data_IF_225056926635
#
_entry.id   IF_225056926635
#
_cell.length_a   1.000
_cell.length_b   1.000
_cell.length_c   1.000
_cell.angle_alpha   90.00
_cell.angle_beta   90.00
_cell.angle_gamma   90.00
#
_symmetry.space_group_name_H-M   'P 1'
#
loop_
_entity.id
_entity.type
_entity.pdbx_description
1 polymer ?
#
# COMPACT_ATOMS: atom_id res chain seq x y z
N UNK A 1 -11.40 -19.08 3.36
CA UNK A 1 -10.45 -19.94 2.65
C UNK A 1 -9.34 -18.52 2.01
N UNK A 2 -8.14 -18.27 2.92
CA UNK A 2 -7.25 -17.72 1.91
C UNK A 2 -5.62 -18.04 2.35
N UNK A 3 -5.57 -18.84 0.90
CA UNK A 3 -4.06 -19.08 0.84
C UNK A 3 -3.39 -17.82 0.01
N UNK A 4 -1.57 -18.35 0.04
CA UNK A 4 -0.94 -17.21 -0.10
C UNK A 4 -1.30 -17.14 -2.45
N UNK A 5 -1.23 -15.68 -2.32
CA UNK A 5 -0.88 -15.89 -4.09
C UNK A 5 -0.11 -17.27 -4.78
N UNK A 6 -0.77 -17.84 -5.82
CA UNK A 6 0.21 -18.38 -6.33
C UNK A 6 1.26 -17.69 -6.95
N UNK A 7 2.45 -18.96 -7.53
CA UNK A 7 3.59 -18.51 -7.74
C UNK A 7 3.72 -17.78 -9.12
N UNK A 8 2.34 -17.85 -10.28
CA UNK A 8 2.09 -17.72 -11.31
C UNK A 8 1.37 -16.50 -11.35
N UNK A 9 0.49 -16.50 -10.56
CA UNK A 9 -0.53 -14.82 -10.42
C UNK A 9 0.23 -14.00 -10.05
N UNK A 10 1.89 -14.50 -9.15
CA UNK A 10 2.56 -13.42 -8.54
C UNK A 10 3.35 -12.82 -9.63
N UNK A 11 4.17 -13.39 -10.15
CA UNK A 11 5.16 -13.56 -11.61
C UNK A 11 4.06 -12.85 -12.81
N UNK A 12 3.06 -13.10 -12.81
CA UNK A 12 1.90 -12.49 -14.28
C UNK A 12 1.97 -11.19 -13.84
N UNK A 13 1.63 -10.80 -11.98
CA UNK A 13 1.49 -9.25 -11.61
C UNK A 13 2.53 -8.33 -11.58
N UNK A 14 3.32 -9.15 -11.58
CA UNK A 14 4.90 -8.48 -11.34
C UNK A 14 5.22 -8.47 -12.99
N UNK A 15 5.48 -9.18 -13.78
CA UNK A 15 5.47 -8.68 -14.97
C UNK A 15 4.39 -7.95 -15.86
N UNK A 16 3.03 -7.85 -15.10
CA UNK A 16 1.97 -6.74 -15.82
C UNK A 16 2.80 -5.33 -15.34
N UNK A 17 3.21 -5.27 -14.16
CA UNK A 17 4.10 -3.71 -13.82
C UNK A 17 5.11 -3.25 -14.50
N UNK A 18 6.10 -5.08 -14.90
CA UNK A 18 7.31 -4.18 -15.54
C UNK A 18 7.02 -3.39 -17.37
N UNK A 19 6.03 -4.57 -17.36
CA UNK A 19 5.51 -3.65 -19.07
C UNK A 19 4.59 -2.62 -19.20
N UNK A 20 4.13 -2.19 -18.29
CA UNK A 20 3.39 -0.96 -18.09
C UNK A 20 4.41 0.34 -17.93
N UNK A 21 4.15 1.13 -19.24
CA UNK A 21 4.99 2.16 -19.60
C UNK A 21 4.30 3.14 -18.50
N UNK A 22 3.44 3.31 -18.12
CA UNK A 22 2.89 4.47 -17.05
C UNK A 22 3.49 4.46 -16.11
N UNK A 23 3.98 5.75 -15.44
CA UNK A 23 5.35 6.38 -14.77
C UNK A 23 4.58 6.31 -13.43
N UNK A 24 3.08 6.52 -13.09
CA UNK A 24 2.68 6.75 -12.06
C UNK A 24 1.32 5.55 -11.90
N UNK A 25 1.17 4.16 -11.58
CA UNK A 25 0.40 3.43 -11.63
C UNK A 25 -0.95 3.76 -10.22
N UNK A 26 -2.26 3.21 -10.26
CA UNK A 26 -3.25 2.97 -9.39
C UNK A 26 -3.81 1.60 -9.81
N UNK A 27 -3.75 1.30 -8.24
CA UNK A 27 -4.19 -0.27 -8.13
C UNK A 27 -5.43 -0.36 -7.42
N UNK A 28 -6.63 -0.57 -8.01
CA UNK A 28 -8.27 0.34 -7.94
C UNK A 28 -8.83 -1.31 -7.50
N UNK A 29 -8.25 -2.48 -7.65
CA UNK A 29 -9.00 -3.74 -7.27
C UNK A 29 -9.52 -3.97 -5.94
N UNK A 30 -10.63 -4.75 -5.55
CA UNK A 30 -10.99 -4.64 -3.63
C UNK A 30 -9.78 -6.26 -3.11
N UNK A 31 -8.29 -6.14 -3.33
CA UNK A 31 -7.87 -7.39 -2.05
C UNK A 31 -5.91 -6.66 -1.90
N UNK A 32 -6.30 -5.69 -1.17
CA UNK A 32 -5.49 -5.14 -0.63
C UNK A 32 -3.97 -5.56 -0.78
N UNK A 33 -4.17 -7.08 0.29
CA UNK A 33 -3.00 -7.79 0.88
C UNK A 33 -2.23 -8.31 -0.29
N UNK A 34 -2.77 -8.93 -1.31
CA UNK A 34 -2.62 -9.30 -2.67
C UNK A 34 -2.43 -8.42 -3.59
N UNK A 35 -2.42 -7.10 -3.84
CA UNK A 35 -1.97 -5.74 -4.85
C UNK A 35 -0.50 -5.25 -3.87
N UNK A 36 -1.12 -5.38 -2.36
CA UNK A 36 0.69 -5.31 -2.03
C UNK A 36 1.07 -5.97 -2.59
N UNK A 37 1.30 -7.63 -1.81
CA UNK A 37 2.47 -8.61 -2.52
C UNK A 37 2.81 -8.28 -4.08
N UNK A 38 1.70 -7.98 -4.88
CA UNK A 38 2.64 -7.42 -6.41
C UNK A 38 3.30 -6.27 -6.54
N UNK A 39 2.94 -5.07 -5.77
CA UNK A 39 3.55 -4.15 -6.20
C UNK A 39 4.77 -4.42 -5.07
N UNK A 40 5.11 -4.86 -3.86
CA UNK A 40 6.40 -4.83 -3.36
C UNK A 40 6.98 -6.03 -3.79
N UNK A 41 6.97 -6.81 -4.56
CA UNK A 41 7.74 -7.82 -5.14
C UNK A 41 8.09 -7.12 -6.76
N UNK A 42 7.54 -6.36 -7.28
CA UNK A 42 8.39 -5.61 -8.20
C UNK A 42 8.99 -4.58 -7.91
N UNK A 43 8.85 -3.79 -6.83
CA UNK A 43 9.57 -2.90 -5.98
C UNK A 43 11.12 -3.52 -5.73
N UNK A 44 11.19 -4.85 -4.90
CA UNK A 44 12.41 -5.91 -4.74
C UNK A 44 13.25 -6.23 -6.47
N UNK A 45 12.06 -6.49 -7.35
CA UNK A 45 12.51 -7.00 -8.69
C UNK A 45 13.17 -5.31 -8.84
N UNK A 46 12.81 -4.48 -9.27
CA UNK A 46 13.56 -3.15 -9.73
C UNK A 46 14.78 -2.81 -9.35
N UNK A 47 14.54 -2.95 -7.20
CA UNK A 47 15.70 -2.32 -6.35
C UNK A 47 17.08 -3.45 -7.01
N UNK A 48 16.77 -4.86 -7.34
CA UNK A 48 17.99 -5.28 -8.21
C UNK A 48 18.67 -4.83 -9.19
N UNK A 49 18.22 -4.21 -10.07
CA UNK A 49 18.39 -3.64 -11.49
C UNK A 49 18.49 -2.22 -11.76
N UNK A 50 18.20 -1.54 -10.54
CA UNK A 50 17.79 0.01 -10.25
C UNK A 50 18.34 0.38 -8.96
N UNK A 51 19.53 0.46 -8.43
CA UNK A 51 20.29 0.38 -7.10
C UNK A 51 19.95 2.22 -6.84
N UNK A 52 19.09 2.27 -5.35
CA UNK A 52 18.68 3.36 -5.02
C UNK A 52 17.80 2.62 -3.76
N UNK A 53 16.92 4.88 -3.82
CA UNK A 53 16.37 4.56 -2.40
C UNK A 53 14.71 4.18 -3.11
N UNK A 54 14.18 3.20 -2.11
CA UNK A 54 12.51 2.99 -2.40
C UNK A 54 11.55 3.39 -1.35
N UNK A 55 11.02 3.66 -1.48
CA UNK A 55 10.24 4.27 -0.37
C UNK A 55 8.62 2.84 -0.53
N UNK A 56 8.31 2.82 0.78
CA UNK A 56 7.17 2.64 1.31
C UNK A 56 6.39 3.43 2.17
N UNK A 57 5.46 4.18 1.43
CA UNK A 57 4.33 5.26 2.14
C UNK A 57 2.89 4.65 2.29
N UNK A 58 2.76 4.40 3.74
CA UNK A 58 1.33 3.60 4.21
C UNK A 58 0.74 4.63 4.73
N UNK A 59 -0.42 4.14 4.99
CA UNK A 59 -1.41 5.10 5.78
C UNK A 59 -0.89 5.44 7.05
N UNK A 60 -0.71 4.30 7.92
CA UNK A 60 -0.19 4.53 9.37
C UNK A 60 0.32 3.13 9.48
N UNK A 61 1.13 3.21 10.94
CA UNK A 61 1.45 2.02 11.55
C UNK A 61 0.53 0.50 11.67
N UNK A 62 -0.68 0.68 11.97
CA UNK A 62 -1.38 -0.33 12.09
C UNK A 62 -1.91 -0.97 10.93
N UNK A 63 -2.07 -0.38 9.50
CA UNK A 63 -1.70 -0.70 8.33
C UNK A 63 -0.68 -1.44 7.86
N UNK A 64 0.47 -1.14 8.53
CA UNK A 64 1.93 -1.70 7.95
C UNK A 64 1.93 -2.77 8.91
N UNK A 65 1.71 -2.67 9.92
CA UNK A 65 1.76 -4.35 10.84
C UNK A 65 0.75 -5.61 10.26
N UNK A 66 -0.70 -4.91 9.66
CA UNK A 66 -1.62 -5.47 8.86
C UNK A 66 -0.64 -6.03 7.41
N UNK A 67 -0.16 -5.66 6.63
CA UNK A 67 0.61 -5.79 5.66
C UNK A 67 2.05 -6.88 5.73
N UNK A 68 2.65 -6.31 7.22
CA UNK A 68 3.49 -7.18 7.23
C UNK A 68 2.86 -8.97 7.92
N UNK A 69 1.88 -8.73 8.60
CA UNK A 69 0.66 -9.85 8.72
C UNK A 69 0.32 -11.08 7.61
N UNK A 70 -0.44 -10.24 6.90
CA UNK A 70 -1.20 -10.64 5.91
C UNK A 70 -0.98 -10.28 4.35
N UNK A 71 -0.26 -9.85 3.97
CA UNK A 71 0.49 -10.06 2.89
C UNK A 71 0.49 -11.66 2.30
N UNK A 72 0.13 -11.56 0.55
CA UNK A 72 -0.07 -12.80 0.25
C UNK A 72 1.17 -13.05 -0.15
N UNK A 73 2.31 -12.80 0.18
CA UNK A 73 3.61 -13.71 -0.34
C UNK A 73 4.57 -13.45 1.27
N UNK A 74 5.06 -14.74 0.94
CA UNK A 74 6.18 -15.00 2.36
C UNK A 74 6.87 -14.11 2.21
N UNK A 75 7.68 -13.62 1.44
CA UNK A 75 8.58 -13.15 1.62
C UNK A 75 8.63 -11.57 1.51
N UNK A 76 7.67 -11.23 0.90
CA UNK A 76 6.85 -9.93 1.55
C UNK A 76 6.68 -9.61 3.03
N UNK A 77 5.66 -10.62 3.69
CA UNK A 77 6.12 -10.64 4.97
C UNK A 77 7.17 -10.55 5.72
N UNK A 78 7.88 -11.28 5.77
CA UNK A 78 8.94 -10.82 6.61
C UNK A 78 9.95 -9.82 6.10
N UNK A 79 10.39 -9.60 4.98
CA UNK A 79 10.56 -7.80 4.65
C UNK A 79 9.83 -7.39 5.50
N UNK A 80 8.44 -7.41 5.32
CA UNK A 80 7.92 -5.78 6.46
C UNK A 80 8.08 -5.80 7.64
N UNK A 81 8.49 -6.95 8.48
CA UNK A 81 8.32 -7.52 9.57
C UNK A 81 9.58 -7.12 10.04
N UNK A 82 11.05 -7.71 8.73
CA UNK A 82 12.37 -6.98 9.64
C UNK A 82 12.37 -5.23 9.41
N UNK A 83 11.79 -4.47 8.41
CA UNK A 83 11.48 -3.09 8.11
C UNK A 83 10.46 -2.12 9.45
N UNK A 84 9.49 -2.48 9.91
CA UNK A 84 8.48 -2.05 10.78
C UNK A 84 9.30 -1.07 11.63
N UNK A 85 10.42 -1.87 12.42
CA UNK A 85 10.87 -1.33 13.48
C UNK A 85 11.94 -0.25 13.17
N UNK A 86 12.81 -0.50 12.78
CA UNK A 86 13.88 0.45 11.94
C UNK A 86 13.57 1.52 11.05
N UNK A 87 12.37 0.88 10.08
CA UNK A 87 11.64 1.63 9.02
C UNK A 87 12.71 2.11 7.83
N UNK A 88 13.81 1.31 7.70
CA UNK A 88 15.03 1.62 7.11
C UNK A 88 15.76 -0.11 6.64
N UNK A 89 15.62 -0.26 6.01
CA UNK A 89 16.14 -1.89 5.23
C UNK A 89 17.28 -1.59 4.43
N UNK A 90 18.65 -2.24 4.40
CA UNK A 90 19.30 -1.92 3.21
C UNK A 90 18.87 -3.96 2.39
N UNK A 91 18.72 -3.36 1.73
CA UNK A 91 18.68 -4.70 0.36
C UNK A 91 19.32 -5.20 -0.84
N UNK A 92 20.63 -5.46 -0.60
CA UNK A 92 21.69 -5.80 -1.43
C UNK A 92 22.25 -4.12 -1.65
N UNK A 93 22.08 -3.49 -2.68
CA UNK A 93 22.68 -2.26 -3.41
C UNK A 93 21.68 -1.00 -3.22
N UNK A 94 20.23 -1.45 -2.50
CA UNK A 94 19.31 -0.44 -2.55
C UNK A 94 19.15 -0.75 -1.13
N UNK A 95 18.24 0.40 -0.71
CA UNK A 95 17.60 1.13 0.69
C UNK A 95 16.21 1.00 0.86
N UNK A 96 15.17 0.29 0.88
CA UNK A 96 13.99 0.65 1.53
C UNK A 96 13.62 1.52 2.69
N UNK A 97 12.87 2.28 2.62
CA UNK A 97 12.17 3.55 4.25
C UNK A 97 10.66 2.70 3.99
N UNK A 98 10.26 2.87 5.38
CA UNK A 98 8.69 3.22 5.84
C UNK A 98 8.79 4.23 6.47
N UNK A 99 7.73 5.20 5.71
CA UNK A 99 7.30 6.26 6.25
C UNK A 99 5.49 6.22 6.35
N UNK A 100 4.79 7.01 7.02
CA UNK A 100 3.60 6.92 7.13
C UNK A 100 2.56 8.19 6.35
N UNK A 101 1.19 8.30 6.38
CA UNK A 101 0.98 9.60 6.08
C UNK A 101 1.09 11.01 6.19
N UNK A 102 1.38 10.61 8.01
CA UNK A 102 1.96 12.00 8.74
C UNK A 102 2.88 12.66 8.58
N UNK A 103 3.09 14.29 7.89
CA UNK A 103 4.47 14.54 7.98
C UNK A 103 5.51 14.48 8.77
N UNK A 104 5.42 13.90 10.47
CA UNK A 104 6.24 13.97 11.28
C UNK A 104 7.19 12.44 11.43
N UNK A 105 6.40 11.58 10.31
CA UNK A 105 6.96 10.31 9.88
C UNK A 105 8.20 10.61 8.92
N UNK A 106 8.06 11.64 8.01
CA UNK A 106 8.83 11.56 6.53
C UNK A 106 10.41 12.14 6.81
N UNK A 107 10.81 12.20 7.91
CA UNK A 107 12.48 12.66 8.32
C UNK A 107 13.06 11.85 7.58
N UNK A 108 12.84 10.73 7.58
CA UNK A 108 13.88 10.10 6.90
C UNK A 108 13.95 9.39 5.30
N UNK A 109 12.78 9.93 4.72
CA UNK A 109 12.67 10.36 3.49
C UNK A 109 13.10 11.77 2.82
N UNK A 110 12.66 12.46 4.06
CA UNK A 110 13.14 14.29 3.47
C UNK A 110 14.90 14.14 3.45
N UNK A 111 15.69 13.27 4.00
CA UNK A 111 16.94 13.92 4.22
C UNK A 111 17.48 12.91 2.93
N UNK A 112 16.61 12.04 2.14
CA UNK A 112 17.13 11.09 0.85
C UNK A 112 17.07 12.13 -0.47
N UNK A 113 18.17 12.53 -0.96
CA UNK A 113 18.85 12.92 -2.48
C UNK A 113 17.45 12.69 -3.26
N UNK A 114 16.75 13.42 -3.85
CA UNK A 114 15.86 13.42 -4.48
C UNK A 114 16.14 12.34 -6.22
N UNK A 115 16.93 12.65 -6.51
CA UNK A 115 17.81 12.02 -7.63
C UNK A 115 18.23 10.40 -7.64
N UNK A 116 18.25 10.36 -5.87
CA UNK A 116 18.83 8.19 -5.47
C UNK A 116 17.31 8.24 -5.44
N UNK A 117 16.83 8.83 -5.20
CA UNK A 117 15.10 7.91 -4.76
C UNK A 117 14.51 7.26 -6.25
N UNK A 118 14.31 5.61 -6.64
CA UNK A 118 13.75 5.03 -7.58
C UNK A 118 12.21 4.56 -7.81
N UNK A 119 11.76 4.46 -7.50
CA UNK A 119 10.37 4.38 -6.74
C UNK A 119 9.47 4.24 -5.46
N UNK A 120 8.50 4.69 -5.45
CA UNK A 120 7.62 4.66 -4.21
C UNK A 120 6.32 3.78 -4.20
N UNK A 121 5.92 2.89 -3.23
CA UNK A 121 4.95 2.14 -3.07
C UNK A 121 3.68 2.97 -2.32
N UNK A 122 2.77 3.60 -2.57
CA UNK A 122 1.55 3.98 -1.52
C UNK A 122 0.77 3.39 -1.22
N UNK A 123 0.35 2.95 -0.14
CA UNK A 123 -0.66 2.17 0.21
C UNK A 123 -1.87 3.11 1.21
N UNK A 124 -2.98 3.10 1.00
CA UNK A 124 -4.06 3.23 1.45
C UNK A 124 -5.09 1.94 2.18
N UNK A 125 -5.67 2.72 3.02
CA UNK A 125 -6.48 1.28 3.29
C UNK A 125 -7.75 1.49 2.84
N UNK A 126 -9.02 0.49 2.53
CA UNK A 126 -9.48 0.02 1.42
C UNK A 126 -11.06 0.53 2.66
N UNK A 127 -10.76 0.66 4.38
CA UNK A 127 -11.96 1.22 4.87
C UNK A 127 -12.04 1.73 5.27
N UNK A 128 -13.31 3.20 5.19
CA UNK A 128 -13.57 4.47 5.26
C UNK A 128 -14.40 4.57 7.23
N UNK A 129 -14.33 3.01 7.62
CA UNK A 129 -14.61 3.09 9.16
C UNK A 129 -13.75 4.06 9.86
N UNK A 130 -14.10 5.11 10.15
CA UNK A 130 -12.77 5.46 11.40
C UNK A 130 -12.98 4.78 12.68
N UNK A 131 -11.66 4.02 12.42
CA UNK A 131 -11.67 3.33 13.74
C UNK A 131 -11.58 3.82 14.84
N UNK A 132 -12.55 3.01 15.94
CA UNK A 132 -13.03 3.76 17.16
C UNK A 132 -12.08 4.57 17.62
N UNK A 133 -12.38 5.67 18.40
CA UNK A 133 -11.96 6.06 19.52
C UNK A 133 -11.38 5.61 20.29
N UNK A 134 -9.79 5.46 19.81
CA UNK A 134 -8.58 5.18 21.05
C UNK A 134 -9.41 5.82 22.25
N UNK A 135 -9.20 5.13 23.40
CA UNK A 135 -9.51 5.44 24.56
C UNK A 135 -8.19 6.39 24.72
N UNK A 136 -8.37 7.68 24.53
CA UNK A 136 -7.19 8.13 24.80
C UNK A 136 -6.96 8.71 26.55
N UNK A 137 -6.66 7.86 27.70
CA UNK A 137 -6.52 8.07 28.74
C UNK A 137 -4.25 8.79 28.37
N UNK A 138 -4.91 9.57 28.26
CA UNK A 138 -3.19 10.49 28.74
C UNK A 138 -2.68 10.28 26.95
N UNK A 139 -2.81 11.06 26.49
CA UNK A 139 -1.78 12.28 25.45
C UNK A 139 -2.61 13.20 25.06
N UNK A 140 -1.95 14.54 25.34
CA UNK A 140 -2.62 15.65 25.42
C UNK A 140 -1.97 16.53 23.47
N UNK A 141 -1.58 15.64 23.10
CA UNK A 141 -1.11 15.98 21.89
C UNK A 141 -1.80 15.47 20.29
N UNK A 142 -3.16 14.71 20.87
CA UNK A 142 -3.90 14.24 20.10
C UNK A 142 -4.72 15.28 18.95
N UNK A 143 -4.56 16.23 19.16
CA UNK A 143 -4.91 18.00 18.87
C UNK A 143 -4.47 18.13 17.10
N UNK A 144 -3.49 17.74 16.28
CA UNK A 144 -2.48 17.83 15.36
C UNK A 144 -2.69 16.43 14.56
N UNK A 145 -4.14 16.22 14.11
CA UNK A 145 -4.27 14.96 13.34
C UNK A 145 -4.84 16.37 11.89
N UNK A 146 -3.59 17.01 11.27
CA UNK A 146 -3.95 17.63 10.06
C UNK A 146 -3.28 17.07 9.19
N UNK A 147 -4.67 15.56 9.26
CA UNK A 147 -5.36 14.71 7.79
C UNK A 147 -4.93 15.61 6.75
N UNK A 148 -3.72 15.07 5.92
CA UNK A 148 -3.47 15.76 4.83
C UNK A 148 -4.30 15.48 3.74
N UNK A 149 -5.26 16.91 3.01
CA UNK A 149 -6.49 16.59 2.35
C UNK A 149 -6.01 15.36 1.31
N UNK A 150 -6.85 14.38 1.39
CA UNK A 150 -7.09 13.23 0.73
C UNK A 150 -6.27 13.66 -0.95
N UNK A 151 -5.25 12.52 -0.58
CA UNK A 151 -4.24 12.87 -2.46
C UNK A 151 -3.16 13.69 -2.10
N UNK A 152 -2.69 14.81 -0.60
CA UNK A 152 -1.77 15.70 -1.00
C UNK A 152 -0.23 14.65 -0.80
N UNK A 153 -0.09 13.34 0.35
CA UNK A 153 0.39 12.46 0.26
C UNK A 153 1.29 12.01 -1.15
N UNK A 154 0.29 11.80 -2.05
CA UNK A 154 0.38 11.11 -3.29
C UNK A 154 1.23 12.34 -3.89
N UNK A 155 0.34 13.52 -4.47
CA UNK A 155 0.76 14.40 -5.62
C UNK A 155 2.47 14.93 -5.06
N UNK A 156 2.70 14.85 -3.68
CA UNK A 156 4.07 15.11 -3.46
C UNK A 156 5.38 14.22 -3.57
N UNK A 157 4.89 12.79 -3.49
CA UNK A 157 5.79 12.01 -4.37
C UNK A 157 5.77 12.08 -5.74
N UNK A 158 4.52 12.22 -6.37
CA UNK A 158 4.52 12.05 -7.83
C UNK A 158 5.29 13.16 -8.19
N UNK A 159 5.53 14.20 -7.68
CA UNK A 159 6.72 15.30 -8.00
C UNK A 159 8.31 15.34 -8.17
N UNK A 160 8.50 13.83 -7.48
CA UNK A 160 9.78 13.58 -7.94
C UNK A 160 10.46 12.78 -7.71
N UNK A 161 9.26 11.51 -7.30
CA UNK A 161 9.58 10.36 -7.76
C UNK A 161 9.73 9.46 -8.92
N UNK A 162 10.40 8.78 -9.35
CA UNK A 162 10.58 8.66 -11.06
C UNK A 162 9.18 7.68 -11.34
N UNK A 163 9.08 7.04 -10.43
CA UNK A 163 7.81 6.06 -10.73
C UNK A 163 7.04 5.55 -9.15
N UNK A 164 5.49 5.77 -9.27
CA UNK A 164 4.81 5.12 -8.29
C UNK A 164 3.68 3.98 -8.43
N UNK A 165 3.73 3.61 -7.30
CA UNK A 165 2.74 2.14 -7.36
C UNK A 165 1.40 2.87 -6.19
N UNK A 166 0.48 3.35 -6.40
CA UNK A 166 -0.15 3.50 -5.39
C UNK A 166 -1.77 2.49 -5.09
N UNK A 167 -2.16 1.88 -4.19
CA UNK A 167 -3.16 1.21 -3.83
C UNK A 167 -3.94 1.89 -3.09
N UNK A 168 -5.13 2.23 -3.55
CA UNK A 168 -6.27 2.89 -3.10
C UNK A 168 -7.26 2.59 -3.77
N UNK A 169 -8.25 1.40 -2.97
CA UNK A 169 -9.54 1.36 -3.88
C UNK A 169 -10.73 2.50 -3.98
N UNK A 170 -11.44 3.04 -2.70
CA UNK A 170 -12.21 3.62 -3.57
C UNK A 170 -12.00 5.44 -4.13
N UNK A 171 -11.00 5.91 -4.38
CA UNK A 171 -10.16 6.93 -4.70
C UNK A 171 -9.64 7.12 -6.21
N UNK A 172 -9.65 7.98 -7.03
CA UNK A 172 -9.01 8.19 -8.30
C UNK A 172 -7.86 9.95 -8.12
N UNK A 173 -7.07 9.10 -8.78
CA UNK A 173 -6.14 10.44 -8.86
C UNK A 173 -5.70 10.76 -9.75
N UNK A 174 -6.26 12.02 -10.55
CA UNK A 174 -5.07 12.33 -11.60
C UNK A 174 -3.74 12.00 -12.26
N UNK A 175 -3.25 12.33 -12.94
CA UNK A 175 -1.73 12.07 -13.49
C UNK A 175 -1.45 10.16 -13.10
N UNK A 176 -2.58 9.36 -12.66
CA UNK A 176 -2.03 8.00 -12.55
C UNK A 176 -2.64 7.36 -13.42
N UNK A 177 -2.24 5.97 -13.79
CA UNK A 177 -2.87 5.13 -14.80
C UNK A 177 -3.14 3.87 -13.90
N UNK A 178 -4.74 3.68 -14.32
CA UNK A 178 -5.29 2.63 -13.47
C UNK A 178 -4.46 0.87 -14.16
N UNK A 179 -4.33 0.10 -13.29
CA UNK A 179 -4.00 -1.44 -13.87
C UNK A 179 -4.69 -2.13 -12.92
N UNK A 180 -5.36 -3.22 -13.46
CA UNK A 180 -6.04 -4.26 -13.24
C UNK A 180 -5.47 -5.80 -13.50
N UNK A 181 -5.47 -6.83 -12.29
CA UNK A 181 -4.64 -7.91 -12.83
C UNK A 181 -6.12 -9.23 -13.07
N UNK A 182 -6.22 -9.67 -14.06
CA UNK A 182 -6.80 -10.76 -14.43
C UNK A 182 -7.29 -11.41 -13.58
N UNK A 183 -6.30 -12.07 -12.69
CA UNK A 183 -6.48 -13.47 -11.92
C UNK A 183 -7.23 -12.71 -9.96
N UNK A 184 -7.54 -11.11 -10.42
CA UNK A 184 -8.21 -10.68 -9.27
C UNK A 184 -9.86 -10.35 -10.04
N UNK A 185 -10.64 -11.28 -9.40
CA UNK A 185 -11.76 -10.82 -9.81
C UNK A 185 -13.00 -10.57 -9.40
N UNK A 186 -13.31 -9.66 -9.91
CA UNK A 186 -13.79 -8.30 -9.47
C UNK A 186 -15.39 -9.15 -8.54
N UNK A 187 -15.55 -8.91 -7.57
CA UNK A 187 -16.61 -9.37 -6.61
C UNK A 187 -17.86 -8.34 -7.21
N UNK A 188 -18.57 -9.81 -7.69
CA UNK A 188 -19.94 -9.54 -8.23
C UNK A 188 -20.54 -8.81 -6.93
N UNK A 189 -20.79 -7.50 -6.68
CA UNK A 189 -21.87 -6.96 -6.15
C UNK A 189 -22.92 -8.11 -6.33
N UNK A 190 -23.48 -8.51 -4.85
CA UNK A 190 -24.32 -10.07 -4.84
C UNK A 190 -25.92 -8.83 -4.77
N UNK A 191 -25.97 -8.34 -5.90
CA UNK A 191 -27.59 -8.01 -5.78
C UNK A 191 -27.86 -9.09 -6.01
N UNK A 192 -28.94 -9.86 -5.03
CA UNK A 192 -29.82 -10.35 -5.14
C UNK A 192 -31.47 -9.88 -4.53
N UNK A 193 -32.06 -9.47 -5.93
CA UNK A 193 -33.40 -8.79 -5.65
C UNK A 193 -33.46 -7.24 -4.64
N UNK A 194 -32.80 -6.51 -4.64
CA UNK A 194 -32.90 -4.82 -4.37
C UNK A 194 -32.95 -4.48 -3.40
N UNK A 195 -32.36 -5.50 -2.20
CA UNK A 195 -32.34 -5.19 -0.73
C UNK A 195 -30.55 -5.32 -0.56
N UNK A 196 -29.65 -4.58 -0.05
CA UNK A 196 -28.26 -4.62 0.38
C UNK A 196 -28.68 -5.17 1.89
N UNK A 197 -28.51 -6.71 1.96
CA UNK A 197 -28.32 -7.34 3.24
C UNK A 197 -26.97 -7.45 4.11
N UNK A 198 -26.49 -6.22 5.09
CA UNK A 198 -26.18 -5.89 5.94
C UNK A 198 -25.73 -7.86 6.41
N UNK A 199 -25.15 -8.47 6.33
CA UNK A 199 -24.48 -9.92 7.17
C UNK A 199 -24.29 -8.92 8.78
N UNK A 200 -25.45 -8.96 9.49
CA UNK A 200 -25.55 -9.31 11.06
C UNK A 200 -26.80 -9.25 11.68
N UNK A 201 -27.68 -10.46 11.59
CA UNK A 201 -28.66 -10.51 12.66
C UNK A 201 -28.71 -12.38 12.72
N UNK A 202 -28.38 -12.88 14.03
CA UNK A 202 -28.41 -13.91 14.07
C UNK A 202 -29.85 -13.77 14.88
N UNK A 203 -30.99 -14.12 14.95
CA UNK A 203 -31.84 -14.43 15.51
C UNK A 203 -32.27 -15.54 16.10
N UNK A 204 -32.21 -16.32 17.05
CA UNK A 204 -32.29 -17.62 17.94
C UNK A 204 -34.05 -17.36 18.24
N UNK A 205 -34.65 -18.36 18.16
CA UNK A 205 -36.10 -17.64 18.71
C UNK A 205 -35.71 -18.87 19.71
#
# INVERSE_FOLDING_TARGET
MSGDITKQDLYEGVKTLIETDALHIHLTQQKLFTLFSVGFQYLLFESTRNPGAYIIRVEDGYLADKLAKKSKDPSTRKFMQSLLMPRKLKYEKSVFYLDYFHLGSWNMTSEIPKEKIKAALIVKNTSTKPMMEIDVENDADSTFIDTIKNADYLKMLMSFVPRTITIAFEENFEGTTPVNFAFIKKEKEKTVSGVTINADLEWDD
#
